data_IF_481063911288
#
_entry.id   IF_481063911288
#
_cell.length_a   1.000
_cell.length_b   1.000
_cell.length_c   1.000
_cell.angle_alpha   90.00
_cell.angle_beta   90.00
_cell.angle_gamma   90.00
#
_symmetry.space_group_name_H-M   'P 1'
#
loop_
_entity.id
_entity.type
_entity.pdbx_description
1 polymer ?
#
# COMPACT_ATOMS: atom_id res chain seq x y z
N UNK A 1 -4.21 2.07 -21.50
CA UNK A 1 -4.53 3.21 -20.54
C UNK A 1 -3.48 3.67 -20.42
N UNK A 2 -3.50 5.15 -20.61
CA UNK A 2 -2.48 6.40 -20.03
C UNK A 2 -1.75 6.30 -18.91
N UNK A 3 -0.71 6.74 -18.69
CA UNK A 3 -0.02 6.21 -17.34
C UNK A 3 -0.66 7.51 -16.14
N UNK A 4 -1.42 8.61 -16.79
CA UNK A 4 -2.21 9.36 -15.94
C UNK A 4 -3.32 8.54 -15.72
N UNK A 5 -4.30 8.02 -16.41
CA UNK A 5 -5.16 7.29 -15.96
C UNK A 5 -4.83 6.39 -15.03
N UNK A 6 -3.73 5.11 -15.06
CA UNK A 6 -3.45 4.77 -13.99
C UNK A 6 -3.36 5.55 -12.60
N UNK A 7 -2.51 6.30 -12.29
CA UNK A 7 -2.00 6.94 -11.45
C UNK A 7 -3.68 7.49 -10.75
N UNK A 8 -4.27 8.01 -11.44
CA UNK A 8 -5.38 8.42 -10.46
C UNK A 8 -6.31 7.20 -10.59
N UNK A 9 -6.33 6.20 -11.10
CA UNK A 9 -7.60 5.30 -10.19
C UNK A 9 -6.65 4.72 -9.41
N UNK A 10 -5.25 4.46 -9.37
CA UNK A 10 -4.35 4.05 -8.22
C UNK A 10 -4.90 5.04 -6.79
N UNK A 11 -4.87 6.07 -7.30
CA UNK A 11 -5.11 7.42 -6.07
C UNK A 11 -6.55 7.55 -5.28
N UNK A 12 -7.14 7.27 -6.73
CA UNK A 12 -8.81 7.40 -6.00
C UNK A 12 -8.99 6.38 -5.47
N UNK A 13 -8.22 4.97 -5.72
CA UNK A 13 -8.48 3.66 -4.31
C UNK A 13 -8.47 3.85 -3.62
N UNK A 14 -6.92 4.29 -3.33
CA UNK A 14 -6.62 4.52 -1.78
C UNK A 14 -6.74 5.63 -1.14
N UNK A 15 -7.28 6.31 -1.88
CA UNK A 15 -8.30 7.67 -0.94
C UNK A 15 -9.66 7.10 -0.70
N UNK A 16 -10.32 6.41 -1.84
CA UNK A 16 -11.84 5.98 -1.03
C UNK A 16 -11.06 4.60 0.14
N UNK A 17 -10.20 3.65 0.08
CA UNK A 17 -9.82 2.41 1.15
C UNK A 17 -9.66 3.78 2.26
N UNK A 18 -8.86 4.48 2.54
CA UNK A 18 -8.53 5.50 3.40
C UNK A 18 -10.08 6.41 3.74
N UNK A 19 -11.13 6.42 2.98
CA UNK A 19 -11.86 7.30 3.53
C UNK A 19 -13.46 6.31 4.38
N UNK A 20 -12.98 5.11 3.54
CA UNK A 20 -14.13 4.14 4.15
C UNK A 20 -13.93 3.04 5.21
N UNK A 21 -12.45 3.37 5.21
CA UNK A 21 -12.18 2.28 6.43
C UNK A 21 -12.31 2.66 7.88
N UNK A 22 -12.64 3.72 8.04
CA UNK A 22 -12.94 4.25 9.67
C UNK A 22 -14.54 4.09 9.57
N UNK A 23 -15.40 4.61 8.55
CA UNK A 23 -16.37 4.30 8.48
C UNK A 23 -17.53 2.36 8.64
N UNK A 24 -16.15 2.17 7.77
CA UNK A 24 -16.66 0.18 8.17
C UNK A 24 -15.64 -0.31 9.30
N UNK A 25 -15.19 0.05 10.12
CA UNK A 25 -14.25 -0.22 10.91
C UNK A 25 -13.55 -1.26 11.57
N UNK A 26 -13.23 -1.22 9.56
CA UNK A 26 -11.95 -2.00 9.53
C UNK A 26 -10.22 -1.52 9.20
N UNK A 27 -9.47 -2.07 9.52
CA UNK A 27 -8.03 -1.74 8.76
C UNK A 27 -7.88 -1.62 7.76
N UNK A 28 -7.32 0.01 7.29
CA UNK A 28 -7.52 0.22 6.06
C UNK A 28 -6.28 -0.60 5.64
N UNK A 29 -5.11 -1.49 5.23
CA UNK A 29 -4.94 -2.44 4.83
C UNK A 29 -5.47 -3.31 3.69
N UNK A 30 -7.03 -3.80 5.47
CA UNK A 30 -7.39 -4.70 4.55
C UNK A 30 -8.52 -4.31 3.54
N UNK A 31 -8.86 -3.58 3.63
CA UNK A 31 -9.88 -2.54 2.54
C UNK A 31 -8.93 -2.37 1.58
N UNK A 32 -7.91 -1.66 1.01
CA UNK A 32 -6.83 -1.78 0.09
C UNK A 32 -6.62 -3.12 -0.36
N UNK A 33 -6.56 -3.97 1.01
CA UNK A 33 -6.45 -5.62 -0.32
C UNK A 33 -7.33 -6.02 -1.12
N UNK A 34 -8.66 -5.82 -0.60
CA UNK A 34 -9.88 -5.97 -1.22
C UNK A 34 -9.86 -5.65 -2.72
N UNK A 35 -9.91 -3.91 -2.71
CA UNK A 35 -9.42 -3.41 -3.59
C UNK A 35 -8.86 -3.62 -4.77
N UNK A 36 -7.42 -3.79 -4.51
CA UNK A 36 -6.43 -4.62 -5.35
C UNK A 36 -6.70 -5.82 -5.62
N UNK A 37 -7.17 -6.66 -4.58
CA UNK A 37 -7.91 -7.78 -5.24
C UNK A 37 -9.20 -7.70 -5.99
N UNK A 38 -9.85 -6.65 -6.23
CA UNK A 38 -10.90 -6.55 -7.21
C UNK A 38 -10.02 -5.83 -8.34
N UNK A 39 -9.83 -5.26 -8.56
CA UNK A 39 -8.91 -4.61 -9.11
C UNK A 39 -7.65 -5.19 -10.13
N UNK A 40 -7.08 -6.19 -9.83
CA UNK A 40 -6.63 -7.42 -10.36
C UNK A 40 -7.33 -8.19 -11.59
N UNK A 41 -8.65 -8.39 -10.97
CA UNK A 41 -9.30 -8.64 -12.12
C UNK A 41 -9.23 -7.94 -13.49
N UNK A 42 -9.13 -6.79 -13.33
CA UNK A 42 -9.06 -5.50 -14.69
C UNK A 42 -7.93 -6.22 -15.94
N UNK A 43 -8.19 -5.92 -16.82
CA UNK A 43 -7.15 -6.72 -17.96
C UNK A 43 -5.89 -6.25 -18.58
N UNK A 44 -6.58 -4.93 -18.59
CA UNK A 44 -5.75 -3.60 -18.70
C UNK A 44 -4.65 -3.02 -17.54
N UNK A 45 -5.05 -3.47 -16.39
CA UNK A 45 -4.12 -3.46 -15.05
C UNK A 45 -2.73 -4.71 -14.85
N UNK A 46 -3.62 -5.68 -15.80
CA UNK A 46 -2.41 -6.99 -14.98
C UNK A 46 -1.24 -6.98 -16.31
N UNK A 47 -1.02 -5.70 -17.09
CA UNK A 47 -0.31 -5.09 -18.20
C UNK A 47 0.69 -4.36 -16.94
N UNK A 48 0.45 -4.19 -15.61
CA UNK A 48 1.27 -3.10 -14.85
C UNK A 48 1.41 -4.49 -13.34
N UNK A 49 2.70 -4.76 -14.18
CA UNK A 49 3.60 -5.59 -13.19
C UNK A 49 5.07 -5.01 -12.51
N UNK A 50 4.91 -5.00 -11.53
CA UNK A 50 6.09 -4.49 -10.43
C UNK A 50 7.38 -5.80 -10.23
N UNK A 51 8.61 -5.94 -10.79
CA UNK A 51 9.36 -6.50 -10.42
C UNK A 51 9.06 -7.01 -8.70
N UNK A 52 9.67 -8.45 -7.93
CA UNK A 52 9.24 -8.47 -7.03
C UNK A 52 10.57 -7.74 -6.16
N UNK A 53 11.50 -7.88 -6.85
CA UNK A 53 12.76 -7.69 -6.07
C UNK A 53 12.13 -5.61 -6.02
N UNK A 54 11.58 -4.91 -7.14
CA UNK A 54 11.71 -3.53 -6.97
C UNK A 54 10.91 -3.30 -5.59
N UNK A 55 9.96 -3.64 -6.12
CA UNK A 55 8.71 -3.80 -4.33
C UNK A 55 9.48 -4.01 -2.84
N UNK A 56 10.19 -5.60 -3.37
CA UNK A 56 11.15 -5.29 -2.07
C UNK A 56 12.48 -4.46 -1.58
N UNK A 57 13.04 -4.02 -2.65
CA UNK A 57 14.20 -2.84 -2.45
C UNK A 57 13.97 -1.26 -1.97
N UNK A 58 12.31 -1.03 -2.65
CA UNK A 58 11.88 0.28 -2.53
C UNK A 58 10.67 0.31 -0.98
N UNK A 59 10.45 -1.11 -0.87
CA UNK A 59 9.47 -0.40 0.66
C UNK A 59 9.76 -0.71 1.24
N UNK A 60 10.68 -2.26 1.50
CA UNK A 60 11.29 -2.22 2.95
C UNK A 60 12.09 -1.72 3.37
N UNK A 61 13.29 -0.82 2.88
CA UNK A 61 14.07 0.44 3.27
C UNK A 61 12.90 1.35 3.74
N UNK A 62 12.15 2.08 3.45
CA UNK A 62 10.71 2.88 3.63
C UNK A 62 10.35 2.49 4.62
N UNK A 63 10.17 1.64 4.99
CA UNK A 63 8.88 1.04 6.48
C UNK A 63 10.01 0.40 7.29
N UNK A 64 10.99 -0.23 7.20
CA UNK A 64 11.90 0.22 8.35
C UNK A 64 12.51 0.56 8.69
N UNK A 65 12.71 1.89 7.98
CA UNK A 65 13.40 3.56 8.31
C UNK A 65 12.32 3.97 8.74
N UNK A 66 11.09 4.13 8.37
CA UNK A 66 9.71 4.88 9.19
C UNK A 66 9.70 3.82 10.67
N UNK A 67 9.94 2.19 11.13
CA UNK A 67 9.42 1.80 12.19
C UNK A 67 10.35 1.77 13.25
N UNK A 68 12.04 2.61 12.60
CA UNK A 68 12.88 2.85 13.46
C UNK A 68 12.61 4.51 13.71
N UNK A 69 11.80 5.27 12.93
CA UNK A 69 12.02 6.65 13.54
C UNK A 69 11.15 6.40 14.61
N UNK A 70 9.86 5.69 14.73
CA UNK A 70 8.52 5.53 15.73
C UNK A 70 9.06 4.59 16.99
N UNK A 71 9.78 3.40 16.59
CA UNK A 71 10.37 2.79 17.74
C UNK A 71 11.18 3.05 18.72
N UNK A 72 11.21 3.35 20.09
CA UNK A 72 12.14 3.77 20.65
C UNK A 72 13.39 3.16 21.21
N UNK A 73 14.41 3.60 21.13
CA UNK A 73 15.78 2.98 21.46
C UNK A 73 16.01 2.45 22.78
N UNK A 74 15.01 3.11 23.50
CA UNK A 74 15.06 2.85 24.64
C UNK A 74 14.33 1.31 25.47
N UNK A 75 13.55 1.26 24.17
CA UNK A 75 12.80 -0.46 24.64
C UNK A 75 13.45 -1.58 23.82
N UNK A 76 14.18 -1.19 22.86
CA UNK A 76 15.59 -2.02 22.50
C UNK A 76 16.67 -2.33 23.94
N UNK A 77 16.69 -1.31 24.83
CA UNK A 77 17.83 -1.55 25.52
C UNK A 77 16.93 -2.14 27.25
N UNK A 78 15.47 -2.45 26.83
CA UNK A 78 15.18 -2.92 28.08
C UNK A 78 15.37 -4.36 27.96
N UNK A 79 15.15 -4.92 26.51
CA UNK A 79 14.61 -6.36 26.51
C UNK A 79 16.36 -7.10 26.28
#
# INVERSE_FOLDING_TARGET
>A
MEGLETVVLLGVTVLAGAILAPRLRMAAPLLLLVFGLVLGYVPQLRQIELPPETVLLLFLPVMLFWESLTTSLRSLRRD
#
